data_IF_168646575651
#
_entry.id   IF_168646575651
#
_cell.length_a   1.000
_cell.length_b   1.000
_cell.length_c   1.000
_cell.angle_alpha   90.00
_cell.angle_beta   90.00
_cell.angle_gamma   90.00
#
_symmetry.space_group_name_H-M   'P 1'
#
loop_
_entity.id
_entity.type
_entity.pdbx_description
1 polymer ?
#
# COMPACT_ATOMS: atom_id res chain seq x y z
N UNK A 1 -33.96 -3.44 3.32
CA UNK A 1 -32.90 -3.60 3.87
C UNK A 1 -33.05 -1.90 3.94
N UNK A 2 -33.34 -0.79 5.18
CA UNK A 2 -33.08 0.44 5.10
C UNK A 2 -31.86 0.97 4.28
N UNK A 3 -31.91 1.67 3.94
CA UNK A 3 -30.37 3.00 2.92
C UNK A 3 -30.27 2.90 3.37
N UNK A 4 -29.03 3.16 3.76
CA UNK A 4 -27.69 4.03 4.53
C UNK A 4 -27.58 5.23 3.72
N UNK A 5 -27.32 6.38 4.64
CA UNK A 5 -27.54 7.57 4.25
C UNK A 5 -25.52 8.11 3.97
N UNK A 6 -25.95 8.86 3.30
CA UNK A 6 -24.47 9.38 2.61
C UNK A 6 -23.27 9.88 3.59
N UNK A 7 -23.89 10.50 5.02
CA UNK A 7 -22.68 10.64 5.84
C UNK A 7 -22.16 9.43 6.65
N UNK A 8 -23.53 8.80 6.78
CA UNK A 8 -23.26 7.37 7.70
C UNK A 8 -22.19 6.56 7.04
N UNK A 9 -22.54 6.40 5.50
CA UNK A 9 -21.83 5.56 4.94
C UNK A 9 -20.19 6.27 4.68
N UNK A 10 -20.32 7.31 4.63
CA UNK A 10 -18.81 8.10 4.83
C UNK A 10 -18.21 7.79 5.93
N UNK A 11 -18.36 8.20 6.60
CA UNK A 11 -17.76 7.87 8.18
C UNK A 11 -17.45 6.85 8.54
N UNK A 12 -18.30 5.50 8.18
CA UNK A 12 -18.04 4.10 7.91
C UNK A 12 -16.94 3.69 7.27
N UNK A 13 -16.82 4.44 5.98
CA UNK A 13 -15.48 3.95 5.19
C UNK A 13 -14.43 5.01 5.67
N UNK A 14 -14.23 6.02 6.22
CA UNK A 14 -13.25 6.07 6.76
C UNK A 14 -12.87 5.72 7.85
N UNK A 15 -13.31 5.55 8.95
CA UNK A 15 -12.90 4.41 10.31
C UNK A 15 -12.81 3.46 9.75
N UNK A 16 -13.41 2.72 8.99
CA UNK A 16 -12.77 1.70 8.14
C UNK A 16 -11.15 1.61 7.90
N UNK A 17 -11.15 2.54 7.02
CA UNK A 17 -9.75 3.40 5.73
C UNK A 17 -9.09 3.44 7.01
N UNK A 18 -8.99 4.13 8.22
CA UNK A 18 -8.07 4.50 9.97
C UNK A 18 -7.61 3.01 10.21
N UNK A 19 -8.91 2.23 10.62
CA UNK A 19 -8.77 0.96 11.02
C UNK A 19 -7.32 -0.17 10.11
N UNK A 20 -8.21 -0.16 8.75
CA UNK A 20 -6.87 -0.94 8.20
C UNK A 20 -5.52 -0.43 7.92
N UNK A 21 -5.25 0.70 7.80
CA UNK A 21 -3.98 1.17 8.13
C UNK A 21 -3.23 1.00 9.41
N UNK A 22 -4.37 0.87 10.76
CA UNK A 22 -3.59 0.18 11.82
C UNK A 22 -3.15 -1.19 12.14
N UNK A 23 -3.90 -1.95 11.23
CA UNK A 23 -3.86 -3.21 11.48
C UNK A 23 -2.61 -3.62 10.22
N UNK A 24 -2.59 -3.05 9.30
CA UNK A 24 -1.14 -2.60 8.21
C UNK A 24 -0.15 -2.72 8.89
N UNK A 25 -0.07 -1.79 10.16
CA UNK A 25 1.31 -1.58 10.67
C UNK A 25 1.88 -2.58 11.42
N UNK A 26 0.57 -2.92 12.45
CA UNK A 26 0.57 -3.90 13.25
C UNK A 26 1.47 -5.16 12.65
N UNK A 27 0.57 -5.81 11.58
CA UNK A 27 1.32 -6.94 10.91
C UNK A 27 2.35 -6.86 9.97
N UNK A 28 3.33 -5.84 9.83
CA UNK A 28 4.25 -5.67 9.06
C UNK A 28 5.40 -6.17 10.10
N UNK A 29 4.51 -4.55 11.36
CA UNK A 29 5.90 -4.95 12.29
C UNK A 29 6.02 -6.31 13.16
N UNK A 30 4.76 -7.23 13.42
CA UNK A 30 5.47 -8.91 13.57
C UNK A 30 5.88 -9.35 12.42
N UNK A 31 5.76 -9.42 11.16
CA UNK A 31 6.50 -9.72 10.43
C UNK A 31 8.03 -9.57 10.45
N UNK A 32 8.01 -8.12 10.50
CA UNK A 32 9.43 -7.76 10.98
C UNK A 32 10.47 -8.35 11.90
N UNK A 33 9.75 -8.47 12.94
CA UNK A 33 10.46 -8.99 14.21
C UNK A 33 10.62 -10.35 14.40
N UNK A 34 9.72 -11.19 13.74
CA UNK A 34 9.75 -12.33 13.07
C UNK A 34 10.88 -13.26 12.03
N UNK A 35 11.14 -12.15 11.20
CA UNK A 35 12.02 -12.12 10.02
C UNK A 35 13.56 -11.75 11.22
N UNK A 36 13.51 -10.86 11.79
CA UNK A 36 14.70 -10.22 12.60
C UNK A 36 14.98 -11.86 13.61
N UNK A 37 14.21 -11.95 14.59
CA UNK A 37 14.39 -13.44 15.02
C UNK A 37 14.96 -14.79 14.31
N UNK A 38 14.41 -14.91 13.12
CA UNK A 38 14.89 -15.79 12.47
C UNK A 38 16.49 -15.83 11.73
N UNK A 39 16.86 -14.42 11.43
CA UNK A 39 18.44 -13.97 11.55
C UNK A 39 19.03 -14.52 12.48
N UNK A 40 18.67 -13.87 13.48
CA UNK A 40 19.43 -13.76 14.88
C UNK A 40 19.70 -15.37 15.08
N UNK A 41 19.11 -16.10 15.31
CA UNK A 41 18.43 -17.32 15.19
C UNK A 41 19.99 -18.15 14.35
N UNK A 42 19.89 -18.27 13.13
CA UNK A 42 21.26 -18.38 12.28
C UNK A 42 22.31 -17.54 11.98
N UNK A 43 22.85 -16.25 12.72
CA UNK A 43 23.78 -15.50 13.07
C UNK A 43 23.33 -14.98 14.21
N UNK A 44 23.91 -15.16 15.36
CA UNK A 44 24.04 -15.07 17.05
C UNK A 44 24.54 -13.28 17.18
N UNK A 45 25.18 -13.14 15.87
CA UNK A 45 25.96 -11.58 16.27
C UNK A 45 25.19 -10.60 15.45
N UNK A 46 24.33 -10.75 15.09
CA UNK A 46 22.96 -9.81 14.92
C UNK A 46 22.09 -9.44 16.04
N UNK A 47 22.36 -10.59 17.31
CA UNK A 47 21.54 -9.77 18.14
C UNK A 47 21.30 -8.23 18.69
N UNK A 48 22.61 -7.73 18.78
CA UNK A 48 22.76 -6.04 19.32
C UNK A 48 22.43 -5.37 18.32
N UNK A 49 22.87 -5.79 16.93
CA UNK A 49 22.79 -4.58 15.70
C UNK A 49 21.00 -4.11 15.92
N UNK A 50 21.22 -3.02 15.33
CA UNK A 50 20.08 -1.74 15.45
C UNK A 50 19.69 -2.07 13.86
N UNK A 51 20.20 -2.34 12.89
CA UNK A 51 20.24 -2.86 11.37
C UNK A 51 20.57 -4.02 11.36
N UNK A 52 19.90 -4.69 10.53
CA UNK A 52 20.99 -5.66 10.04
C UNK A 52 20.00 -5.87 8.42
N UNK A 53 21.31 -6.80 7.18
CA UNK A 53 21.06 -6.56 5.98
C UNK A 53 20.34 -8.20 5.98
N UNK A 54 18.79 -8.15 5.22
CA UNK A 54 18.34 -8.89 4.48
C UNK A 54 18.39 -9.24 2.99
N UNK A 55 18.17 -10.44 2.91
CA UNK A 55 18.09 -10.63 1.39
C UNK A 55 16.41 -11.17 1.26
N UNK A 56 16.21 -9.85 0.12
CA UNK A 56 14.09 -10.20 -0.01
C UNK A 56 14.25 -10.76 -1.32
N UNK A 57 13.04 -11.19 -1.64
CA UNK A 57 12.39 -11.40 -3.18
C UNK A 57 11.16 -10.14 -3.19
N UNK A 58 10.63 -9.79 -4.65
CA UNK A 58 10.22 -8.79 -4.83
C UNK A 58 9.16 -10.32 -5.78
N UNK A 59 8.05 -9.53 -5.49
CA UNK A 59 6.87 -10.43 -6.45
C UNK A 59 5.56 -9.14 -6.57
N UNK A 60 5.54 -9.32 -7.56
CA UNK A 60 3.65 -8.41 -7.64
C UNK A 60 2.71 -9.03 -8.50
N UNK A 61 1.40 -8.42 -8.45
CA UNK A 61 0.13 -9.09 -8.71
C UNK A 61 -0.41 -7.82 -9.34
N UNK A 62 -1.73 -7.94 -10.12
CA UNK A 62 -2.24 -7.16 -10.74
C UNK A 62 -3.85 -7.63 -10.33
N UNK A 63 -4.82 -6.82 -10.17
CA UNK A 63 -6.14 -7.33 -9.82
C UNK A 63 -6.68 -8.26 -10.37
N UNK A 64 -6.22 -8.01 -11.74
CA UNK A 64 -7.00 -8.42 -12.96
C UNK A 64 -6.26 -8.77 -13.77
N UNK A 65 -6.27 -10.26 -14.78
CA UNK A 65 -5.21 -10.54 -15.66
C UNK A 65 -5.61 -9.78 -16.80
N UNK A 66 -4.56 -9.42 -17.63
CA UNK A 66 -4.40 -9.10 -19.03
C UNK A 66 -4.29 -7.20 -18.65
N UNK A 67 -4.24 -6.46 -19.91
CA UNK A 67 -3.47 -5.02 -20.14
C UNK A 67 -4.37 -4.12 -19.18
N UNK A 68 -5.83 -4.81 -18.53
CA UNK A 68 -6.69 -3.86 -18.34
C UNK A 68 -6.66 -3.47 -16.78
N UNK A 69 -6.04 -3.69 -16.01
CA UNK A 69 -5.66 -3.74 -14.20
C UNK A 69 -5.48 -2.37 -14.10
N UNK A 70 -6.55 -1.41 -13.27
CA UNK A 70 -6.34 -0.25 -12.70
C UNK A 70 -4.87 -0.36 -11.11
N UNK A 71 -5.10 -1.77 -10.64
CA UNK A 71 -4.55 -1.88 -9.44
C UNK A 71 -3.58 -3.24 -9.88
N UNK A 72 -2.29 -2.45 -8.93
CA UNK A 72 -0.96 -3.54 -8.73
C UNK A 72 -0.91 -3.30 -7.28
N UNK A 73 -0.10 -4.58 -6.82
CA UNK A 73 0.28 -4.95 -5.81
C UNK A 73 2.05 -4.97 -5.72
N UNK A 74 2.87 -4.51 -5.13
CA UNK A 74 4.12 -5.06 -5.14
C UNK A 74 4.41 -5.56 -3.89
N UNK A 75 5.19 -6.51 -3.42
CA UNK A 75 5.25 -7.38 -1.83
C UNK A 75 6.98 -7.47 -2.26
N UNK A 76 7.75 -7.31 -0.91
CA UNK A 76 9.08 -7.39 -0.45
C UNK A 76 8.67 -9.13 0.55
N UNK A 77 9.70 -9.84 0.06
CA UNK A 77 9.42 -11.14 1.06
C UNK A 77 10.90 -10.97 1.50
N UNK A 78 11.11 -11.40 3.03
CA UNK A 78 12.80 -11.92 3.13
C UNK A 78 12.58 -13.37 2.87
N UNK A 79 13.81 -13.62 2.42
CA UNK A 79 14.17 -14.99 1.88
C UNK A 79 13.88 -15.97 2.74
N UNK A 80 14.81 -15.66 4.00
CA UNK A 80 14.63 -16.52 5.10
C UNK A 80 13.98 -17.26 5.94
N UNK A 81 12.47 -16.35 6.07
CA UNK A 81 11.17 -15.92 6.58
C UNK A 81 10.38 -16.52 5.78
N UNK A 82 10.39 -16.24 4.63
CA UNK A 82 9.29 -16.08 4.00
C UNK A 82 7.92 -15.17 3.69
N UNK A 83 7.99 -13.93 5.08
CA UNK A 83 8.15 -13.73 5.63
C UNK A 83 7.42 -11.71 5.07
N UNK A 84 6.42 -10.97 4.59
CA UNK A 84 6.27 -10.42 3.88
C UNK A 84 6.95 -8.92 5.00
N UNK A 85 7.92 -8.07 4.44
CA UNK A 85 8.20 -7.19 5.21
C UNK A 85 7.89 -6.17 4.82
N UNK A 86 7.50 -5.79 3.56
CA UNK A 86 6.75 -4.73 3.01
C UNK A 86 5.74 -4.61 1.86
N UNK A 87 4.93 -3.45 1.16
CA UNK A 87 3.94 -3.89 0.29
C UNK A 87 3.66 -2.32 -0.17
N UNK A 88 3.56 -2.10 -1.46
CA UNK A 88 3.12 -1.08 -1.78
C UNK A 88 1.45 -1.38 -3.04
N UNK A 89 0.44 -0.42 -2.94
CA UNK A 89 -0.57 -0.60 -4.20
C UNK A 89 -0.53 0.20 -4.86
N UNK A 90 0.09 0.23 -6.18
CA UNK A 90 0.25 0.98 -7.17
C UNK A 90 -1.44 1.46 -8.01
N UNK A 91 -1.52 2.31 -8.19
CA UNK A 91 -3.01 2.22 -8.81
C UNK A 91 -3.09 3.23 -10.28
N UNK A 92 -3.36 2.82 -11.21
CA UNK A 92 -3.62 3.77 -12.25
C UNK A 92 -4.97 4.68 -12.40
N UNK A 93 -5.45 4.33 -11.27
CA UNK A 93 -6.62 5.48 -11.37
C UNK A 93 -6.69 6.17 -9.76
N UNK A 94 -7.38 7.70 -10.35
CA UNK A 94 -7.39 8.44 -9.15
C UNK A 94 -8.80 8.97 -9.24
N UNK A 95 -9.46 8.90 -8.30
CA UNK A 95 -10.61 9.43 -8.17
C UNK A 95 -10.85 10.83 -8.55
N UNK A 96 -10.04 11.51 -7.85
CA UNK A 96 -9.53 13.21 -7.77
C UNK A 96 -9.42 13.82 -8.77
N UNK A 97 -8.40 12.70 -9.73
CA UNK A 97 -8.34 13.16 -11.40
C UNK A 97 -9.72 12.84 -12.10
N UNK A 98 -10.11 12.23 -12.09
CA UNK A 98 -11.47 12.13 -12.82
C UNK A 98 -12.45 13.19 -12.64
N UNK A 99 -12.66 13.51 -11.43
CA UNK A 99 -13.46 14.65 -10.48
C UNK A 99 -13.23 16.14 -10.93
N UNK A 100 -11.26 16.37 -11.38
CA UNK A 100 -10.88 17.58 -11.28
C UNK A 100 -11.29 17.59 -13.04
N UNK A 101 -10.55 16.69 -13.57
CA UNK A 101 -10.60 16.67 -15.04
C UNK A 101 -12.08 16.96 -15.91
N UNK A 102 -13.26 16.78 -14.89
CA UNK A 102 -14.43 16.95 -15.14
C UNK A 102 -14.78 18.32 -15.13
N UNK A 103 -14.48 19.04 -13.85
CA UNK A 103 -14.24 20.05 -13.06
C UNK A 103 -13.83 21.25 -14.11
N UNK A 104 -12.34 21.05 -14.20
CA UNK A 104 -11.37 22.05 -15.33
C UNK A 104 -11.22 22.24 -16.44
N UNK A 105 -11.75 20.62 -16.88
CA UNK A 105 -11.34 20.29 -18.36
C UNK A 105 -10.33 20.10 -18.33
N UNK A 106 -10.58 18.15 -18.65
CA UNK A 106 -9.02 17.53 -18.71
C UNK A 106 -7.91 17.59 -19.98
N UNK A 107 -7.99 18.54 -20.45
CA UNK A 107 -7.26 19.35 -21.93
C UNK A 107 -6.75 20.25 -21.54
N UNK A 108 -6.92 20.91 -20.28
CA UNK A 108 -6.56 22.70 -19.90
C UNK A 108 -5.47 22.47 -19.20
N UNK A 109 -4.84 23.69 -19.32
CA UNK A 109 -3.05 23.83 -18.83
C UNK A 109 -3.74 23.68 -16.71
N UNK A 110 -4.94 24.12 -16.91
CA UNK A 110 -5.08 24.38 -15.02
C UNK A 110 -5.04 22.93 -14.65
N UNK A 111 -5.65 22.01 -15.18
CA UNK A 111 -5.58 20.19 -14.98
C UNK A 111 -4.37 19.96 -14.74
N UNK A 112 -3.79 20.53 -15.59
CA UNK A 112 -2.23 19.83 -15.43
C UNK A 112 -1.31 20.45 -15.18
N UNK A 113 -1.81 21.29 -14.76
CA UNK A 113 -0.61 22.26 -13.36
C UNK A 113 -1.55 21.81 -12.05
N UNK A 114 -2.51 21.25 -11.82
CA UNK A 114 -3.08 20.61 -10.44
C UNK A 114 -2.60 19.56 -10.55
N UNK A 115 -2.80 18.85 -11.33
CA UNK A 115 -2.49 17.00 -11.29
C UNK A 115 -0.73 16.96 -11.57
N UNK A 116 -0.20 17.66 -11.42
CA UNK A 116 1.39 17.51 -11.08
C UNK A 116 1.77 17.75 -9.62
N UNK A 117 0.69 19.20 -9.22
CA UNK A 117 1.09 19.39 -7.68
C UNK A 117 0.62 18.44 -6.98
N UNK A 118 -0.55 17.97 -7.23
CA UNK A 118 -1.39 16.67 -6.09
C UNK A 118 -1.35 15.52 -6.55
N UNK A 119 -1.01 14.89 -7.48
CA UNK A 119 -1.12 13.53 -7.74
C UNK A 119 0.38 12.83 -8.76
N UNK A 120 1.28 13.88 -8.45
CA UNK A 120 2.82 13.66 -8.88
C UNK A 120 3.40 13.08 -8.25
#
# INVERSE_FOLDING_TARGET
MPTMDRKTFAKCMHNLSVKNKEVKKKMLEMSRQAAREAHVKVDASLKNQEIIDVSVSYDGTWQKRGHTSNLGLGIIIDILSGLVLDFEVLSKYCHNCVVAGRDMGVDSAEFHIWQKRTCG
#
